data_IF_265374892031
#
_entry.id   IF_265374892031
#
_cell.length_a   1.000
_cell.length_b   1.000
_cell.length_c   1.000
_cell.angle_alpha   90.00
_cell.angle_beta   90.00
_cell.angle_gamma   90.00
#
_symmetry.space_group_name_H-M   'P 1'
#
loop_
_entity.id
_entity.type
_entity.pdbx_description
1 polymer ?
#
# COMPACT_ATOMS: atom_id res chain seq x y z
N UNK A 1 13.27 -23.45 0.87
CA UNK A 1 13.07 -23.03 2.15
C UNK A 1 13.33 -21.19 1.99
N UNK A 2 14.43 -21.05 1.13
CA UNK A 2 14.73 -19.48 1.43
C UNK A 2 13.20 -18.63 0.47
N UNK A 3 12.60 -18.93 -0.44
CA UNK A 3 11.69 -18.71 -1.25
C UNK A 3 10.37 -18.31 -0.15
N UNK A 4 10.07 -19.01 0.90
CA UNK A 4 9.09 -18.41 1.67
C UNK A 4 9.03 -17.46 2.57
N UNK A 5 10.53 -17.31 3.25
CA UNK A 5 10.93 -16.28 4.01
C UNK A 5 10.82 -14.72 3.49
N UNK A 6 11.86 -14.55 2.26
CA UNK A 6 11.87 -13.66 1.51
C UNK A 6 10.26 -13.16 1.04
N UNK A 7 9.44 -13.73 0.69
CA UNK A 7 7.82 -13.38 0.15
C UNK A 7 7.08 -12.89 1.66
N UNK A 8 7.42 -13.12 2.52
CA UNK A 8 6.57 -12.89 4.18
C UNK A 8 7.02 -11.60 4.63
N UNK A 9 8.65 -11.13 4.76
CA UNK A 9 9.32 -10.30 5.03
C UNK A 9 8.78 -9.00 3.93
N UNK A 10 8.38 -9.36 2.56
CA UNK A 10 8.53 -8.59 1.58
C UNK A 10 6.68 -8.12 1.91
N UNK A 11 5.95 -8.88 2.39
CA UNK A 11 4.95 -8.47 2.36
C UNK A 11 4.59 -7.47 3.79
N UNK A 12 5.25 -7.13 4.93
CA UNK A 12 5.38 -6.79 6.45
C UNK A 12 6.11 -5.33 5.76
N UNK A 13 6.92 -5.21 4.89
CA UNK A 13 7.37 -3.72 4.65
C UNK A 13 6.76 -2.86 3.55
N UNK A 14 6.13 -3.48 2.63
CA UNK A 14 5.10 -3.60 1.34
C UNK A 14 3.72 -3.02 2.66
N UNK A 15 3.60 -3.21 3.34
CA UNK A 15 2.49 -2.88 4.01
C UNK A 15 2.64 -1.69 5.20
N UNK A 16 3.91 -1.42 5.29
CA UNK A 16 4.51 0.16 6.32
C UNK A 16 4.28 0.56 5.15
N UNK A 17 5.03 0.42 3.93
CA UNK A 17 5.05 1.66 3.28
C UNK A 17 3.56 2.15 2.78
N UNK A 18 2.64 1.55 2.30
CA UNK A 18 1.04 1.62 2.23
C UNK A 18 0.27 2.03 3.17
N UNK A 19 1.20 2.19 4.43
CA UNK A 19 0.25 2.83 5.67
C UNK A 19 1.13 3.93 5.71
N UNK A 20 2.44 4.15 5.44
CA UNK A 20 2.77 5.87 5.06
C UNK A 20 1.86 6.40 4.22
N UNK A 21 1.83 5.44 3.10
CA UNK A 21 1.47 6.02 1.57
C UNK A 21 -0.26 6.71 2.28
N UNK A 22 -1.17 5.74 3.03
CA UNK A 22 -2.20 5.86 3.63
C UNK A 22 -2.15 7.48 4.54
N UNK A 23 -1.33 7.44 5.59
CA UNK A 23 -1.38 8.55 6.68
C UNK A 23 -0.70 10.03 5.40
N UNK A 24 0.02 9.80 4.56
CA UNK A 24 0.12 10.77 4.08
C UNK A 24 -0.95 11.69 3.09
N UNK A 25 -1.97 10.45 2.70
CA UNK A 25 -3.01 11.20 1.45
C UNK A 25 -4.00 11.46 2.94
N UNK A 26 -4.04 10.56 3.86
CA UNK A 26 -5.24 10.99 5.12
C UNK A 26 -4.88 12.69 5.88
N UNK A 27 -3.94 12.85 5.92
CA UNK A 27 -3.11 13.99 6.57
C UNK A 27 -2.89 15.18 5.68
N UNK A 28 -3.22 15.02 4.55
CA UNK A 28 -3.59 16.37 2.92
C UNK A 28 -4.57 16.34 2.75
N UNK A 29 -5.20 15.19 2.67
CA UNK A 29 -6.66 15.28 1.90
C UNK A 29 -7.69 15.79 3.08
N UNK A 30 -7.92 14.65 3.89
CA UNK A 30 -8.57 15.29 5.26
C UNK A 30 -8.46 15.52 6.63
N UNK A 31 -7.50 16.63 6.42
CA UNK A 31 -6.59 17.26 7.55
C UNK A 31 -6.61 16.33 8.71
N UNK A 32 -6.54 15.17 8.81
CA UNK A 32 -6.34 14.08 9.85
C UNK A 32 -5.16 14.53 10.84
N UNK A 33 -5.10 14.27 12.49
CA UNK A 33 -3.51 14.41 13.29
C UNK A 33 -2.75 13.29 12.63
N UNK A 34 -1.70 14.08 12.66
CA UNK A 34 -0.41 13.19 12.77
C UNK A 34 -0.36 12.08 13.34
N UNK A 35 -0.47 10.67 12.67
CA UNK A 35 -0.83 9.23 13.63
C UNK A 35 -2.14 8.66 13.49
N UNK A 36 -3.00 9.80 12.88
CA UNK A 36 -4.35 8.91 13.01
C UNK A 36 -4.99 8.77 11.96
N UNK A 37 -5.58 8.13 11.15
CA UNK A 37 -6.12 7.65 9.88
C UNK A 37 -7.59 7.68 10.50
N UNK A 38 -8.39 8.41 9.87
CA UNK A 38 -9.71 8.98 9.07
C UNK A 38 -10.38 7.10 9.30
N UNK A 39 -11.83 7.11 9.32
CA UNK A 39 -12.37 5.96 9.42
C UNK A 39 -12.09 5.42 8.00
N UNK A 40 -12.33 6.12 6.69
CA UNK A 40 -12.22 5.74 6.13
C UNK A 40 -10.73 5.55 5.22
N UNK A 41 -9.81 5.88 5.80
CA UNK A 41 -8.53 5.38 5.33
C UNK A 41 -7.72 4.47 6.46
N UNK A 42 -8.71 3.94 7.73
CA UNK A 42 -8.31 2.91 8.21
C UNK A 42 -8.93 1.48 7.95
N UNK A 43 -9.78 1.57 7.46
CA UNK A 43 -10.74 0.49 6.74
C UNK A 43 -10.09 0.50 5.22
N UNK A 44 -9.53 1.07 4.50
CA UNK A 44 -8.41 0.93 3.21
C UNK A 44 -7.72 0.18 3.37
N UNK A 45 -6.43 0.72 4.48
CA UNK A 45 -6.04 -0.23 5.26
C UNK A 45 -5.67 -1.71 5.55
N UNK A 46 -6.82 -1.60 6.28
CA UNK A 46 -7.75 -3.12 6.71
C UNK A 46 -8.26 -3.87 5.66
N UNK A 47 -9.09 -3.35 5.04
CA UNK A 47 -8.71 -3.66 4.11
C UNK A 47 -7.91 -4.67 3.15
N UNK A 48 -6.60 -3.49 2.58
CA UNK A 48 -5.66 -4.19 2.14
C UNK A 48 -4.77 -5.10 2.87
N UNK A 49 -4.78 -4.96 4.07
CA UNK A 49 -3.70 -5.98 4.68
C UNK A 49 -4.41 -7.67 5.22
N UNK A 50 -6.09 -7.60 5.49
CA UNK A 50 -6.61 -8.89 5.04
C UNK A 50 -6.55 -9.41 3.73
N UNK A 51 -6.54 -8.62 2.56
CA UNK A 51 -6.44 -9.49 1.31
C UNK A 51 -5.24 -10.13 0.91
N UNK A 52 -3.78 -9.24 1.18
CA UNK A 52 -2.78 -9.51 1.48
C UNK A 52 -2.52 -11.08 2.57
N UNK A 53 -2.91 -10.59 3.48
CA UNK A 53 -3.39 -12.13 4.19
C UNK A 53 -3.71 -13.53 3.66
N UNK A 54 -4.97 -13.19 3.58
CA UNK A 54 -6.26 -14.54 3.04
C UNK A 54 -5.70 -14.76 1.20
N UNK A 55 -4.38 -14.33 0.60
CA UNK A 55 -4.08 -14.40 -0.53
C UNK A 55 -3.83 -16.00 -1.13
N UNK A 56 -4.76 -16.77 -2.13
CA UNK A 56 -4.44 -18.23 -2.79
C UNK A 56 -3.16 -18.53 -3.08
N UNK A 57 -2.34 -17.58 -4.04
CA UNK A 57 -0.90 -17.87 -4.64
C UNK A 57 0.04 -17.87 -3.68
N UNK A 58 0.73 -18.64 -4.43
CA UNK A 58 2.06 -19.07 -3.80
C UNK A 58 2.95 -19.50 -4.97
N UNK A 59 4.25 -18.64 -5.63
CA UNK A 59 4.72 -18.11 -4.93
C UNK A 59 4.27 -16.57 -4.85
N UNK A 60 3.81 -16.18 -3.95
CA UNK A 60 2.82 -14.63 -4.24
C UNK A 60 3.31 -13.22 -4.97
N UNK A 61 2.99 -12.95 -5.94
CA UNK A 61 3.62 -11.60 -6.76
C UNK A 61 2.97 -10.53 -5.89
N UNK A 62 4.16 -9.25 -6.44
CA UNK A 62 3.30 -8.26 -6.28
C UNK A 62 1.73 -7.78 -6.61
N UNK A 63 1.39 -7.31 -6.21
CA UNK A 63 0.02 -7.00 -6.45
C UNK A 63 -0.81 -6.25 -7.85
N UNK A 64 0.40 -5.57 -8.17
CA UNK A 64 0.28 -5.00 -9.46
C UNK A 64 0.83 -5.69 -10.31
N UNK A 65 1.40 -7.38 -10.36
CA UNK A 65 1.76 -8.22 -11.03
C UNK A 65 0.85 -9.84 -10.93
N UNK A 66 -0.32 -9.62 -10.04
CA UNK A 66 -1.04 -10.16 -9.78
C UNK A 66 -2.17 -10.69 -10.89
N UNK A 67 -2.39 -12.08 -11.32
CA UNK A 67 -2.87 -12.66 -12.55
C UNK A 67 -4.76 -12.18 -11.93
N UNK A 68 -4.89 -12.78 -10.82
CA UNK A 68 -5.92 -12.16 -9.66
C UNK A 68 -6.13 -11.07 -9.35
N UNK A 69 -7.30 -10.47 -9.59
CA UNK A 69 -7.31 -8.88 -9.13
C UNK A 69 -8.69 -9.41 -7.81
N UNK A 70 -8.20 -9.33 -6.80
CA UNK A 70 -8.68 -9.52 -6.15
C UNK A 70 -9.15 -8.13 -4.71
N UNK A 71 -9.27 -7.12 -5.34
CA UNK A 71 -9.61 -5.99 -5.32
C UNK A 71 -10.89 -5.27 -5.56
N UNK A 72 -11.82 -5.16 -5.11
CA UNK A 72 -13.19 -4.29 -5.55
C UNK A 72 -12.85 -2.94 -6.29
N UNK A 73 -13.61 -2.98 -7.56
CA UNK A 73 -13.36 -1.54 -8.16
C UNK A 73 -13.14 -0.43 -7.61
N UNK A 74 -13.57 -0.48 -6.49
CA UNK A 74 -13.77 0.99 -5.56
C UNK A 74 -12.86 1.32 -5.21
N UNK A 75 -12.15 0.07 -3.86
CA UNK A 75 -11.26 0.08 -3.20
C UNK A 75 -9.61 -0.11 -3.80
N UNK A 76 -9.71 -0.50 -4.82
CA UNK A 76 -8.46 -0.48 -6.59
C UNK A 76 -8.45 0.98 -6.80
N UNK A 77 -9.76 1.68 -7.17
CA UNK A 77 -9.09 3.18 -7.84
C UNK A 77 -9.22 3.68 -6.22
N UNK A 78 -9.60 3.93 -5.08
CA UNK A 78 -8.94 4.23 -3.81
C UNK A 78 -7.22 3.99 -3.73
N UNK A 79 -7.14 3.10 -3.73
CA UNK A 79 -5.68 2.89 -3.51
C UNK A 79 -4.79 3.43 -4.65
N UNK A 80 -5.24 2.93 -5.61
CA UNK A 80 -4.30 4.12 -7.17
C UNK A 80 -4.52 5.13 -6.68
N UNK A 81 -5.61 6.04 -6.28
CA UNK A 81 -5.60 7.61 -6.05
C UNK A 81 -4.31 7.69 -4.63
N UNK A 82 -4.40 7.39 -3.66
CA UNK A 82 -3.52 6.97 -2.23
C UNK A 82 -1.94 7.49 -3.03
N UNK A 83 -1.68 6.13 -3.59
CA UNK A 83 -0.35 5.93 -4.16
C UNK A 83 0.15 7.09 -5.37
N UNK A 84 -0.62 7.59 -5.86
CA UNK A 84 -0.37 8.83 -6.85
C UNK A 84 -0.07 10.07 -6.45
N UNK A 85 -1.06 10.23 -5.50
CA UNK A 85 -0.81 11.36 -4.67
C UNK A 85 0.15 11.23 -3.58
N UNK A 86 0.63 10.54 -3.05
CA UNK A 86 1.52 10.52 -1.78
C UNK A 86 2.97 9.85 -2.43
N UNK A 87 3.16 9.26 -3.33
CA UNK A 87 4.08 9.33 -4.52
C UNK A 87 4.35 10.44 -4.96
N UNK A 88 3.38 11.32 -5.47
CA UNK A 88 3.67 12.68 -5.83
C UNK A 88 3.99 13.83 -4.22
N UNK A 89 3.57 13.83 -3.90
CA UNK A 89 3.55 14.08 -2.69
C UNK A 89 5.49 13.98 -1.79
N UNK A 90 5.65 12.53 -1.76
CA UNK A 90 6.69 12.39 -1.29
C UNK A 90 8.08 12.43 -2.50
N UNK A 91 8.20 12.68 -3.76
CA UNK A 91 9.21 13.23 -4.70
C UNK A 91 8.87 14.72 -4.46
N UNK A 92 8.22 15.37 -4.18
CA UNK A 92 8.62 16.65 -3.73
C UNK A 92 9.21 17.18 -2.36
N UNK A 93 8.78 15.92 -1.64
CA UNK A 93 9.93 16.00 -0.41
C UNK A 93 11.37 15.33 -0.48
N UNK A 94 11.60 15.10 -1.86
CA UNK A 94 13.19 14.84 -2.11
C UNK A 94 13.27 13.02 -1.69
N UNK A 95 12.17 12.47 -0.89
CA UNK A 95 12.35 11.17 -0.62
C UNK A 95 11.99 9.99 -2.11
N UNK A 96 13.12 10.27 -2.67
CA UNK A 96 13.26 9.40 -4.23
C UNK A 96 13.02 7.84 -4.07
N UNK A 97 13.74 7.75 -2.96
CA UNK A 97 14.52 6.30 -2.68
C UNK A 97 13.22 5.58 -2.53
N UNK A 98 11.76 5.59 -1.44
CA UNK A 98 10.81 5.36 -1.91
C UNK A 98 10.20 5.05 -3.53
N UNK A 99 9.99 6.10 -3.74
CA UNK A 99 9.78 5.88 -5.89
C UNK A 99 10.30 4.87 -6.02
N UNK A 100 11.87 4.93 -5.97
CA UNK A 100 12.20 3.46 -7.01
C UNK A 100 12.04 2.64 -6.76
N UNK A 101 12.06 1.78 -4.91
CA UNK A 101 11.43 0.91 -4.90
C UNK A 101 10.38 -0.03 -4.69
N UNK A 102 9.46 1.20 -5.55
CA UNK A 102 7.71 0.68 -5.81
C UNK A 102 7.65 0.73 -7.30
N UNK A 103 8.18 0.85 -8.02
CA UNK A 103 8.29 1.49 -9.42
C UNK A 103 8.99 0.61 -10.34
N UNK A 104 9.90 0.04 -9.94
CA UNK A 104 11.15 -0.67 -10.55
C UNK A 104 10.93 -1.96 -9.22
#
# INVERSE_FOLDING_TARGET
>A
MVACMETRQNQEKDIRVLETFINCYCRSRHKSPQGVLCRECSELLEYARMKREKCPLDPKPTCKHCHVHCYGKVQRARIREVMAYSGKHLMLRGRLDLLWHYFF
#
